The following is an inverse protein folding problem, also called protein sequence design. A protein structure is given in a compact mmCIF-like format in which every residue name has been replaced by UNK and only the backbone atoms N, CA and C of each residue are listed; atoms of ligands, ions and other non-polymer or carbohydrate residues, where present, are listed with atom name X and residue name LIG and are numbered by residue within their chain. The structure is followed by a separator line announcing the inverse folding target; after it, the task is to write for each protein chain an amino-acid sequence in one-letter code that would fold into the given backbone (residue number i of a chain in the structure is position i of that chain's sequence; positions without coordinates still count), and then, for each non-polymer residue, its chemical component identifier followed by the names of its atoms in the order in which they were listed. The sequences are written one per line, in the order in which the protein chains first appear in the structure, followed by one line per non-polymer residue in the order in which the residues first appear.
data_IF_838043324646
#
_entry.id   IF_838043324646
#
_cell.length_a   1.000
_cell.length_b   1.000
_cell.length_c   1.000
_cell.angle_alpha   90.00
_cell.angle_beta   90.00
_cell.angle_gamma   90.00
#
_symmetry.space_group_name_H-M   'P 1'
#
loop_
_entity.id
_entity.type
_entity.pdbx_description
1 polymer ?
#
# COMPACT_ATOMS: atom_id res chain seq x y z
N UNK A 1 -74.46 52.96 50.28
CA UNK A 1 -74.51 52.01 50.37
C UNK A 1 -74.18 51.19 49.19
N UNK A 2 -73.64 51.61 48.52
CA UNK A 2 -73.46 50.86 46.42
C UNK A 2 -71.95 50.49 46.65
N UNK A 3 -70.97 50.93 47.36
CA UNK A 3 -69.77 50.85 47.18
C UNK A 3 -69.26 49.65 47.99
N UNK A 4 -69.81 49.08 49.24
CA UNK A 4 -69.67 47.65 49.73
C UNK A 4 -69.91 46.75 49.31
N UNK A 5 -71.10 46.70 47.78
CA UNK A 5 -71.13 45.66 47.05
C UNK A 5 -70.54 45.36 45.96
N UNK A 6 -69.52 46.40 45.32
CA UNK A 6 -68.76 46.22 44.96
C UNK A 6 -67.39 44.87 44.66
N UNK A 7 -66.75 45.85 45.90
CA UNK A 7 -66.18 44.92 46.71
C UNK A 7 -66.17 43.27 46.89
N UNK A 8 -67.71 43.21 47.31
CA UNK A 8 -67.98 41.42 47.92
C UNK A 8 -67.74 40.95 46.48
N UNK A 9 -68.59 41.52 45.27
CA UNK A 9 -68.82 40.64 44.08
C UNK A 9 -66.88 40.42 43.35
N UNK A 10 -66.44 41.61 43.64
CA UNK A 10 -65.13 41.72 42.61
C UNK A 10 -63.91 40.69 43.82
N UNK A 11 -64.10 40.60 45.38
CA UNK A 11 -63.40 39.22 45.92
C UNK A 11 -64.23 38.31 45.49
N UNK A 12 -65.15 37.77 45.28
CA UNK A 12 -65.50 36.23 44.88
C UNK A 12 -65.22 35.95 43.48
N UNK A 13 -65.24 37.18 42.47
CA UNK A 13 -64.78 36.32 41.27
C UNK A 13 -63.07 36.34 41.23
N UNK A 14 -62.33 37.03 41.86
CA UNK A 14 -61.36 36.91 42.17
C UNK A 14 -60.67 35.53 42.74
N UNK A 15 -61.43 35.20 44.11
CA UNK A 15 -61.27 33.50 44.35
C UNK A 15 -61.82 32.82 43.35
N UNK A 16 -62.73 32.82 43.01
CA UNK A 16 -63.40 31.75 41.61
C UNK A 16 -61.94 31.66 40.48
N UNK A 17 -61.87 32.61 40.13
CA UNK A 17 -60.39 33.26 39.42
C UNK A 17 -59.32 32.30 39.42
N UNK A 18 -59.21 32.12 41.09
CA UNK A 18 -57.80 31.62 41.39
C UNK A 18 -58.05 30.13 41.27
N UNK A 19 -59.48 29.63 42.38
CA UNK A 19 -60.01 28.63 42.41
C UNK A 19 -59.89 27.66 40.70
N UNK A 20 -60.02 28.41 39.69
CA UNK A 20 -60.11 27.58 38.27
C UNK A 20 -58.63 27.43 37.79
N UNK A 21 -57.76 28.74 38.02
CA UNK A 21 -56.33 28.14 37.82
C UNK A 21 -55.49 27.26 38.21
N UNK A 22 -55.69 27.00 39.99
CA UNK A 22 -54.68 26.05 41.10
C UNK A 22 -56.02 24.53 40.18
N UNK A 23 -56.94 24.26 40.23
CA UNK A 23 -57.60 23.18 38.94
C UNK A 23 -56.88 22.94 37.60
N UNK A 24 -56.86 24.11 36.90
CA UNK A 24 -56.11 24.42 35.16
C UNK A 24 -54.63 23.51 35.72
N UNK A 25 -53.86 24.69 36.40
CA UNK A 25 -52.68 23.77 36.57
C UNK A 25 -52.30 22.23 37.13
N UNK A 26 -53.52 21.70 38.02
CA UNK A 26 -53.22 20.29 38.66
C UNK A 26 -53.75 19.52 37.55
N UNK A 27 -54.87 20.07 36.95
CA UNK A 27 -55.17 18.93 35.73
C UNK A 27 -53.74 19.07 34.79
N UNK A 28 -52.81 20.07 34.25
CA UNK A 28 -52.26 20.19 33.23
C UNK A 28 -50.85 19.48 33.74
N UNK A 29 -50.58 19.42 35.28
CA UNK A 29 -49.42 18.96 35.98
C UNK A 29 -49.73 17.27 36.05
N UNK A 30 -51.30 17.04 36.05
CA UNK A 30 -51.54 15.66 36.03
C UNK A 30 -51.70 14.87 34.61
N UNK A 31 -51.75 15.75 33.73
CA UNK A 31 -51.87 15.14 31.72
C UNK A 31 -50.48 15.06 31.78
N UNK A 32 -49.52 15.98 32.12
CA UNK A 32 -48.35 15.88 31.71
C UNK A 32 -47.21 14.94 32.74
N UNK A 33 -47.86 14.36 34.00
CA UNK A 33 -47.21 13.72 34.78
C UNK A 33 -47.83 11.85 34.42
N UNK A 34 -48.70 11.44 33.29
CA UNK A 34 -48.76 10.47 32.74
C UNK A 34 -47.56 10.05 32.65
N UNK A 35 -46.31 8.80 32.40
CA UNK A 35 -46.18 8.01 31.92
C UNK A 35 -46.38 7.52 30.67
N UNK A 36 -45.45 8.19 29.52
CA UNK A 36 -45.30 7.82 28.18
C UNK A 36 -44.88 6.49 27.83
N UNK A 37 -45.76 5.76 27.84
CA UNK A 37 -45.67 4.17 27.25
C UNK A 37 -45.07 4.43 25.66
N UNK A 38 -43.43 3.85 26.54
CA UNK A 38 -42.04 3.68 25.78
C UNK A 38 -42.40 2.41 24.67
N UNK A 39 -43.21 2.78 23.40
CA UNK A 39 -43.09 1.58 21.96
C UNK A 39 -41.87 0.91 21.60
N UNK A 40 -41.73 -0.55 21.60
CA UNK A 40 -40.35 -0.58 21.45
C UNK A 40 -40.63 -1.39 20.21
N UNK A 41 -39.20 -1.41 18.95
CA UNK A 41 -39.49 -2.44 18.16
C UNK A 41 -39.76 -3.76 18.31
N UNK A 42 -39.96 -4.64 17.58
CA UNK A 42 -40.06 -5.49 17.82
C UNK A 42 -39.41 -6.73 16.39
N UNK A 43 -38.61 -7.52 17.02
CA UNK A 43 -37.59 -7.69 15.92
C UNK A 43 -37.39 -9.15 16.09
N UNK A 44 -37.64 -9.68 15.03
CA UNK A 44 -37.59 -11.77 15.00
C UNK A 44 -36.37 -11.69 14.08
N UNK A 45 -35.34 -12.83 15.23
CA UNK A 45 -34.20 -13.26 14.76
C UNK A 45 -34.90 -13.96 13.39
N UNK A 46 -33.20 -14.20 12.86
CA UNK A 46 -33.18 -14.81 11.18
C UNK A 46 -32.13 -15.44 11.13
N UNK A 47 -31.96 -15.73 10.27
CA UNK A 47 -30.80 -16.74 9.63
C UNK A 47 -30.23 -15.93 8.68
N UNK A 48 -28.69 -15.71 8.74
CA UNK A 48 -27.53 -14.85 8.20
C UNK A 48 -26.50 -15.58 8.71
N UNK A 49 -25.52 -15.00 7.77
CA UNK A 49 -24.14 -14.87 8.01
C UNK A 49 -23.37 -13.73 8.72
N UNK A 50 -22.79 -13.92 10.26
CA UNK A 50 -21.75 -13.36 11.10
C UNK A 50 -20.40 -13.58 10.63
N UNK A 51 -19.45 -12.76 10.31
CA UNK A 51 -18.53 -12.12 9.92
C UNK A 51 -17.50 -11.37 10.99
N UNK A 52 -16.76 -11.65 11.80
CA UNK A 52 -15.83 -10.94 12.95
C UNK A 52 -14.71 -10.39 11.55
N UNK A 53 -14.07 -9.35 11.27
CA UNK A 53 -13.10 -9.23 10.59
C UNK A 53 -12.96 -7.68 11.65
N UNK A 54 -11.48 -7.24 11.02
CA UNK A 54 -10.26 -6.32 11.09
C UNK A 54 -9.95 -5.73 10.10
N UNK A 55 -9.50 -4.64 9.93
CA UNK A 55 -9.18 -3.80 9.53
C UNK A 55 -7.86 -3.26 8.81
N UNK A 56 -7.02 -3.11 8.17
CA UNK A 56 -5.59 -2.82 7.99
C UNK A 56 -5.82 -1.51 7.35
N UNK A 57 -5.06 -0.81 7.88
CA UNK A 57 -4.65 0.61 6.43
C UNK A 57 -3.64 0.34 6.17
N UNK A 58 -3.32 0.23 4.66
CA UNK A 58 -1.80 0.25 4.15
C UNK A 58 -2.22 0.78 2.24
N UNK A 59 -1.02 0.62 1.59
CA UNK A 59 -0.78 0.95 -0.32
C UNK A 59 -0.74 -0.71 -0.47
N UNK A 60 -1.03 -0.37 -2.06
CA UNK A 60 -1.00 -0.91 -2.65
C UNK A 60 0.18 -0.84 -3.88
N UNK A 61 1.19 -1.96 -3.64
CA UNK A 61 2.40 -1.72 -3.86
C UNK A 61 3.21 -2.95 -5.19
N UNK A 62 3.94 -2.73 -6.02
CA UNK A 62 4.38 -3.88 -7.28
C UNK A 62 5.29 -4.87 -5.88
N UNK A 63 5.23 -6.00 -5.96
CA UNK A 63 6.18 -7.23 -5.36
C UNK A 63 7.59 -6.91 -5.37
N UNK A 64 8.03 -6.26 -6.52
CA UNK A 64 9.16 -5.72 -6.50
C UNK A 64 9.31 -4.85 -7.57
N UNK A 65 10.13 -3.76 -7.07
CA UNK A 65 10.38 -2.43 -7.57
C UNK A 65 12.45 -1.82 -7.88
N UNK A 66 12.58 -1.98 -9.14
CA UNK A 66 14.05 -2.42 -9.00
C UNK A 66 14.62 -0.60 -9.61
N UNK A 67 15.16 -0.48 -9.23
CA UNK A 67 16.07 1.04 -9.45
C UNK A 67 17.27 0.36 -10.34
N UNK A 68 17.33 1.08 -11.49
CA UNK A 68 18.27 1.19 -12.74
C UNK A 68 18.76 2.39 -12.39
N UNK A 69 20.14 2.07 -12.11
CA UNK A 69 21.20 2.76 -11.62
C UNK A 69 22.45 2.42 -13.07
N UNK A 70 22.86 4.05 -13.24
CA UNK A 70 24.21 3.90 -14.39
C UNK A 70 25.53 3.33 -13.41
N UNK A 71 25.96 2.06 -14.38
CA UNK A 71 27.39 1.84 -14.57
C UNK A 71 28.65 2.75 -14.44
N UNK A 72 28.04 3.98 -15.07
CA UNK A 72 29.48 4.96 -15.19
C UNK A 72 28.94 6.41 -15.33
N UNK A 73 29.91 7.25 -14.29
CA UNK A 73 28.98 8.50 -14.07
C UNK A 73 29.68 9.58 -15.31
N UNK A 74 28.48 10.33 -15.46
CA UNK A 74 28.25 10.89 -16.32
C UNK A 74 27.08 11.83 -16.49
N UNK A 75 26.99 12.53 -18.08
CA UNK A 75 25.67 13.31 -18.05
C UNK A 75 24.75 12.55 -19.47
N UNK A 76 23.37 12.69 -18.79
CA UNK A 76 22.54 11.79 -19.49
C UNK A 76 22.24 12.69 -20.70
N UNK A 77 22.89 12.06 -22.05
CA UNK A 77 22.64 12.75 -23.23
C UNK A 77 21.04 12.54 -24.20
N UNK A 78 20.60 11.02 -23.41
CA UNK A 78 18.71 11.00 -24.16
C UNK A 78 18.44 10.43 -23.11
N UNK A 79 16.85 10.63 -23.24
CA UNK A 79 16.15 9.45 -22.95
C UNK A 79 14.98 9.11 -23.46
N UNK A 80 14.88 7.64 -23.86
CA UNK A 80 14.49 6.96 -24.54
C UNK A 80 12.59 6.69 -24.90
N UNK A 81 12.56 6.21 -23.04
CA UNK A 81 11.48 6.04 -22.51
C UNK A 81 10.90 7.03 -21.30
N UNK A 82 9.58 7.16 -21.10
CA UNK A 82 8.83 7.81 -20.38
C UNK A 82 8.18 7.12 -19.10
N UNK A 83 7.83 7.77 -18.32
CA UNK A 83 6.98 7.06 -16.93
C UNK A 83 5.64 6.62 -17.49
N UNK A 84 5.67 5.59 -17.10
CA UNK A 84 3.93 4.80 -17.85
C UNK A 84 4.24 3.91 -19.15
N UNK A 85 5.50 4.01 -19.45
CA UNK A 85 5.59 2.91 -20.83
C UNK A 85 5.99 1.42 -20.30
N UNK A 86 6.01 0.47 -21.09
CA UNK A 86 6.69 -1.06 -21.04
C UNK A 86 7.78 -1.11 -21.29
N UNK A 87 8.60 -1.60 -20.65
CA UNK A 87 10.07 -2.23 -21.39
C UNK A 87 10.50 -3.24 -21.68
N UNK A 88 11.14 -4.14 -21.69
CA UNK A 88 11.90 -5.89 -21.66
C UNK A 88 13.22 -5.58 -21.07
N UNK A 89 13.32 -6.43 -20.78
CA UNK A 89 14.62 -6.96 -20.08
C UNK A 89 15.56 -6.33 -21.49
N UNK A 90 16.79 -6.11 -21.17
CA UNK A 90 17.83 -5.50 -21.88
C UNK A 90 17.69 -4.37 -23.06
N UNK A 91 16.26 -3.63 -23.14
CA UNK A 91 16.14 -2.53 -23.48
C UNK A 91 16.18 -0.91 -23.41
N UNK A 92 16.69 -0.24 -23.72
CA UNK A 92 17.91 1.08 -23.31
C UNK A 92 16.65 1.84 -23.23
N UNK A 93 16.65 2.36 -21.80
CA UNK A 93 16.29 3.58 -21.34
C UNK A 93 17.00 5.22 -21.45
N UNK A 94 18.07 5.29 -21.30
CA UNK A 94 18.45 6.32 -21.35
C UNK A 94 19.92 5.61 -22.15
N UNK A 95 20.55 6.90 -22.49
CA UNK A 95 22.02 6.95 -23.11
C UNK A 95 22.72 8.17 -22.18
N UNK A 96 23.87 7.61 -21.75
CA UNK A 96 24.76 8.77 -20.79
C UNK A 96 25.80 8.93 -21.97
N UNK A 97 26.06 10.30 -22.02
CA UNK A 97 27.89 10.77 -22.07
C UNK A 97 28.29 10.87 -21.08
N UNK A 98 29.63 9.89 -21.26
CA UNK A 98 30.96 10.10 -20.13
C UNK A 98 31.33 11.75 -19.70
N UNK A 99 31.53 11.70 -18.81
CA UNK A 99 32.51 12.60 -18.42
C UNK A 99 33.68 12.29 -18.02
N UNK A 100 34.95 12.45 -18.59
CA UNK A 100 36.07 11.06 -17.75
C UNK A 100 37.15 12.29 -17.28
N UNK A 101 37.35 12.25 -16.39
CA UNK A 101 38.45 12.06 -15.43
C UNK A 101 39.17 12.78 -15.53
N UNK A 102 40.25 14.45 -16.08
CA UNK A 102 40.83 14.49 -16.54
C UNK A 102 42.38 13.97 -16.51
N UNK A 103 42.54 14.00 -15.23
CA UNK A 103 43.95 13.21 -14.65
C UNK A 103 44.12 11.90 -14.92
N UNK A 104 42.93 10.90 -14.78
CA UNK A 104 42.93 9.49 -15.69
C UNK A 104 43.14 9.76 -16.95
N UNK A 105 42.24 10.29 -17.99
CA UNK A 105 42.85 10.72 -19.45
C UNK A 105 43.83 11.16 -19.48
N UNK A 106 44.56 11.96 -19.03
CA UNK A 106 45.70 12.33 -19.55
C UNK A 106 46.79 11.66 -19.00
N UNK A 107 46.40 10.62 -18.30
CA UNK A 107 47.53 9.36 -17.64
C UNK A 107 47.19 8.36 -18.50
N UNK A 108 46.26 7.84 -19.08
CA UNK A 108 45.70 6.90 -20.18
C UNK A 108 46.57 7.13 -21.74
N UNK A 109 46.23 8.56 -21.92
CA UNK A 109 46.99 9.38 -23.12
C UNK A 109 48.41 9.12 -23.29
N UNK A 110 49.14 9.31 -22.17
CA UNK A 110 50.29 9.41 -22.00
C UNK A 110 50.76 8.06 -22.00
N UNK A 111 50.32 6.99 -21.35
CA UNK A 111 50.71 5.59 -21.71
C UNK A 111 50.32 5.02 -23.32
N UNK A 112 49.22 5.59 -24.17
CA UNK A 112 49.23 5.33 -25.56
C UNK A 112 51.18 6.11 -26.61
N UNK A 113 51.22 6.94 -25.67
CA UNK A 113 51.89 7.52 -26.53
C UNK A 113 53.50 7.03 -26.37
N UNK A 114 53.46 6.16 -25.50
CA UNK A 114 54.76 5.37 -24.63
C UNK A 114 54.87 3.95 -25.23
N UNK A 115 53.60 3.50 -25.54
CA UNK A 115 53.43 2.57 -26.19
C UNK A 115 53.69 2.67 -27.42
N UNK A 116 53.52 3.79 -28.06
CA UNK A 116 53.82 4.06 -29.60
C UNK A 116 55.07 4.33 -29.86
N UNK A 117 55.59 5.08 -29.12
CA UNK A 117 57.03 4.96 -29.02
C UNK A 117 57.99 3.83 -28.99
N UNK A 118 57.63 2.88 -28.39
CA UNK A 118 57.98 1.69 -27.91
C UNK A 118 57.82 0.75 -28.98
N UNK A 119 56.77 0.64 -29.78
CA UNK A 119 56.25 0.10 -30.99
C UNK A 119 57.19 0.46 -31.99
N UNK A 120 56.98 1.47 -32.20
CA UNK A 120 58.49 2.38 -33.09
C UNK A 120 59.18 1.79 -33.73
N UNK A 121 60.00 2.26 -32.23
CA UNK A 121 61.86 1.74 -32.00
C UNK A 121 61.95 -0.20 -31.99
N UNK A 122 60.69 -0.65 -31.72
CA UNK A 122 60.79 -2.42 -32.31
C UNK A 122 60.69 -2.54 -33.68
N UNK A 123 59.58 -1.93 -34.18
CA UNK A 123 59.25 -1.93 -35.36
C UNK A 123 60.33 -2.42 -36.72
N UNK A 124 61.32 -0.82 -36.14
CA UNK A 124 62.26 -0.69 -36.65
C UNK A 124 63.30 -1.89 -36.46
N UNK A 125 63.41 -2.21 -35.80
CA UNK A 125 64.73 -3.00 -35.19
C UNK A 125 63.96 -4.97 -36.06
N UNK A 126 62.64 -5.10 -35.56
CA UNK A 126 61.99 -6.21 -36.26
C UNK A 126 61.86 -6.01 -37.82
N UNK A 127 62.15 -4.82 -38.39
CA UNK A 127 62.26 -4.45 -40.04
C UNK A 127 63.48 -4.71 -40.58
N UNK A 128 64.60 -4.80 -39.87
CA UNK A 128 66.08 -4.42 -40.09
C UNK A 128 66.28 -6.05 -40.26
N UNK A 129 66.13 -6.77 -38.68
CA UNK A 129 66.51 -8.15 -38.35
C UNK A 129 65.83 -9.04 -39.45
N UNK A 130 64.39 -8.87 -40.14
CA UNK A 130 63.86 -9.35 -41.68
C UNK A 130 64.93 -9.28 -42.66
N UNK A 131 64.96 -8.04 -42.56
CA UNK A 131 65.87 -7.88 -43.79
C UNK A 131 67.54 -8.90 -44.19
N UNK A 132 67.97 -8.84 -43.22
CA UNK A 132 69.37 -9.31 -42.64
C UNK A 132 68.68 -11.16 -42.56
N UNK A 133 67.78 -11.58 -42.48
CA UNK A 133 67.42 -12.72 -42.14
C UNK A 133 67.40 -13.21 -43.66
N UNK A 134 66.49 -12.28 -44.34
CA UNK A 134 66.52 -12.75 -45.43
C UNK A 134 67.61 -13.18 -46.80
N UNK A 135 69.05 -12.48 -45.91
CA UNK A 135 70.10 -12.30 -46.47
C UNK A 135 70.66 -13.18 -45.64
N UNK A 136 70.17 -14.17 -45.14
CA UNK A 136 71.34 -15.22 -44.51
C UNK A 136 71.69 -14.78 -43.65
N UNK A 137 72.40 -13.17 -43.09
CA UNK A 137 73.05 -12.96 -42.03
C UNK A 137 72.83 -13.11 -40.20
N UNK A 138 71.60 -13.84 -39.86
CA UNK A 138 71.16 -13.56 -38.77
C UNK A 138 70.57 -15.18 -38.60
N UNK A 139 71.05 -15.83 -37.53
CA UNK A 139 70.04 -16.75 -37.42
C UNK A 139 68.52 -16.83 -37.38
N UNK A 140 67.96 -17.61 -37.55
CA UNK A 140 66.15 -18.02 -37.45
C UNK A 140 65.90 -17.51 -35.56
N UNK A 141 66.56 -18.24 -35.09
CA UNK A 141 66.25 -17.81 -33.22
C UNK A 141 66.47 -16.23 -33.16
N UNK A 142 67.25 -15.68 -33.36
CA UNK A 142 67.46 -14.14 -33.28
C UNK A 142 66.32 -13.83 -34.00
N UNK A 143 65.97 -13.75 -35.52
CA UNK A 143 64.50 -13.27 -35.98
C UNK A 143 63.38 -13.53 -35.49
N UNK A 144 62.95 -15.31 -34.83
CA UNK A 144 62.27 -15.18 -34.19
C UNK A 144 61.96 -14.13 -32.58
N UNK A 145 62.60 -14.03 -32.10
CA UNK A 145 63.16 -13.32 -30.46
C UNK A 145 62.56 -11.76 -31.40
N UNK A 146 63.04 -11.01 -32.40
CA UNK A 146 62.40 -9.92 -32.48
C UNK A 146 61.28 -9.86 -33.11
N UNK A 147 60.72 -11.20 -33.88
CA UNK A 147 59.38 -10.90 -34.41
C UNK A 147 58.24 -11.10 -32.61
N UNK A 148 59.13 -11.86 -32.06
CA UNK A 148 57.92 -11.95 -31.23
C UNK A 148 58.00 -10.86 -30.10
N UNK A 149 59.34 -9.83 -29.99
CA UNK A 149 59.23 -8.64 -29.35
C UNK A 149 58.00 -7.58 -29.99
N UNK A 150 58.17 -7.71 -31.28
CA UNK A 150 57.52 -6.76 -32.36
C UNK A 150 55.97 -7.11 -31.73
N UNK A 151 55.78 -8.55 -31.96
CA UNK A 151 54.40 -8.29 -31.51
C UNK A 151 53.95 -8.34 -30.28
N UNK A 152 54.38 -8.27 -29.01
CA UNK A 152 54.54 -8.25 -28.14
C UNK A 152 54.21 -6.25 -28.06
N UNK A 153 54.79 -5.61 -28.39
CA UNK A 153 54.64 -4.22 -28.58
C UNK A 153 53.92 -3.95 -29.23
N UNK A 154 52.85 -4.43 -30.47
CA UNK A 154 52.02 -4.29 -30.62
C UNK A 154 50.90 -4.25 -29.70
N UNK A 155 50.06 -5.72 -28.87
CA UNK A 155 49.35 -5.51 -28.65
C UNK A 155 49.43 -4.86 -26.79
N UNK A 156 50.99 -4.45 -26.63
CA UNK A 156 51.35 -3.28 -25.28
C UNK A 156 50.43 -2.30 -25.68
N UNK A 157 50.56 -1.59 -27.18
CA UNK A 157 49.75 -0.56 -27.65
C UNK A 157 48.47 -0.36 -27.82
N UNK A 158 47.87 -1.99 -28.48
CA UNK A 158 46.40 -2.09 -28.74
C UNK A 158 45.38 -2.18 -27.09
N UNK A 159 46.32 -2.78 -26.07
CA UNK A 159 45.84 -2.67 -24.75
C UNK A 159 45.96 -0.95 -24.23
N UNK A 160 46.59 -0.30 -24.66
CA UNK A 160 46.93 1.24 -24.01
C UNK A 160 45.73 2.12 -24.45
N UNK A 161 45.45 1.84 -25.78
CA UNK A 161 44.40 2.71 -26.54
C UNK A 161 43.28 2.24 -26.67
N UNK A 162 43.04 0.25 -26.35
CA UNK A 162 41.38 0.37 -25.43
C UNK A 162 41.20 0.86 -24.07
N UNK A 163 42.23 1.01 -23.34
CA UNK A 163 42.23 1.36 -22.04
C UNK A 163 42.05 3.18 -22.00
N UNK A 164 42.28 3.98 -22.84
CA UNK A 164 42.02 5.09 -23.46
C UNK A 164 40.37 5.34 -23.89
N UNK A 165 40.08 4.46 -25.02
CA UNK A 165 38.70 4.42 -25.13
C UNK A 165 37.66 4.34 -24.08
N UNK A 166 38.04 3.36 -23.22
CA UNK A 166 37.29 3.12 -22.33
C UNK A 166 36.80 3.82 -21.32
N UNK A 167 38.08 5.01 -20.85
CA UNK A 167 38.21 6.11 -19.94
C UNK A 167 37.65 7.26 -20.65
N UNK A 168 37.77 7.27 -21.91
CA UNK A 168 37.12 8.39 -22.94
C UNK A 168 35.80 8.51 -23.37
N UNK A 169 35.42 7.49 -24.04
CA UNK A 169 33.99 7.32 -24.47
C UNK A 169 32.87 6.10 -23.74
N UNK A 170 33.79 5.47 -22.95
CA UNK A 170 33.23 4.50 -22.11
C UNK A 170 32.71 2.80 -22.68
N UNK A 171 33.35 3.35 -23.46
CA UNK A 171 32.97 2.02 -25.16
C UNK A 171 34.62 1.17 -25.19
N UNK A 172 34.82 0.18 -25.13
CA UNK A 172 35.74 -0.65 -25.99
C UNK A 172 35.36 -1.14 -27.12
N UNK A 173 35.97 -0.30 -27.90
CA UNK A 173 35.80 -0.65 -29.82
C UNK A 173 35.74 -2.46 -30.32
N UNK A 174 36.50 -3.09 -29.43
CA UNK A 174 37.13 -4.50 -30.00
C UNK A 174 35.85 -5.75 -28.44
N UNK A 175 34.84 -5.18 -28.07
CA UNK A 175 34.35 -5.78 -27.39
C UNK A 175 32.67 -6.05 -27.45
N UNK A 176 32.55 -7.22 -27.45
CA UNK A 176 30.89 -7.64 -27.78
C UNK A 176 30.18 -7.39 -26.62
N UNK A 177 30.71 -6.72 -25.45
CA UNK A 177 29.62 -6.03 -24.35
C UNK A 177 29.34 -4.78 -24.62
N UNK A 178 27.98 -4.97 -24.47
CA UNK A 178 26.87 -3.74 -24.28
C UNK A 178 27.49 -2.74 -23.74
N UNK A 179 27.38 -1.56 -24.34
CA UNK A 179 27.90 -0.05 -23.66
C UNK A 179 27.28 -0.01 -22.90
N UNK A 180 28.44 0.53 -21.83
CA UNK A 180 28.14 0.98 -20.64
C UNK A 180 27.48 2.43 -20.42
N UNK A 181 27.70 2.98 -21.73
CA UNK A 181 26.61 4.08 -22.00
C UNK A 181 25.34 4.06 -21.66
N UNK A 182 24.65 2.93 -22.24
CA UNK A 182 23.54 3.04 -22.66
C UNK A 182 23.15 2.17 -21.17
N UNK A 183 21.63 2.74 -20.62
CA UNK A 183 20.99 2.50 -19.37
C UNK A 183 20.04 1.45 -19.96
N UNK A 184 19.87 0.13 -19.52
CA UNK A 184 19.44 -1.05 -19.71
C UNK A 184 18.59 -1.41 -18.80
N UNK A 185 17.14 -1.69 -19.11
CA UNK A 185 16.58 -2.29 -17.80
C UNK A 185 16.93 -3.84 -17.43
N UNK A 186 16.88 -4.26 -16.43
CA UNK A 186 17.36 -5.48 -16.06
C UNK A 186 16.01 -6.23 -15.90
N UNK A 187 14.87 -5.80 -15.65
CA UNK A 187 13.61 -6.70 -15.60
C UNK A 187 12.85 -6.05 -16.79
N UNK A 188 12.02 -6.90 -17.08
CA UNK A 188 10.81 -6.61 -17.71
C UNK A 188 9.24 -6.05 -16.78
N UNK A 189 8.86 -5.10 -17.40
CA UNK A 189 8.26 -4.28 -16.52
C UNK A 189 7.71 -3.00 -17.07
N UNK A 190 6.72 -1.92 -16.02
CA UNK A 190 6.17 -0.96 -16.31
C UNK A 190 7.57 0.02 -15.59
N UNK A 191 7.77 1.52 -15.92
CA UNK A 191 8.03 2.02 -15.34
C UNK A 191 7.50 3.03 -14.96
N UNK A 192 7.95 2.85 -13.65
CA UNK A 192 7.01 3.99 -12.63
C UNK A 192 7.53 5.29 -12.39
N UNK A 193 8.40 5.06 -12.61
CA UNK A 193 9.90 7.07 -12.28
C UNK A 193 10.44 7.25 -13.30
N UNK A 194 11.12 8.29 -13.55
CA UNK A 194 12.38 8.71 -13.95
C UNK A 194 12.95 9.93 -13.70
N UNK A 195 13.51 10.11 -12.28
CA UNK A 195 13.70 11.07 -11.51
C UNK A 195 14.83 11.95 -12.12
N UNK A 196 15.39 11.52 -13.50
CA UNK A 196 16.35 12.56 -14.18
C UNK A 196 15.43 13.30 -15.74
N UNK A 197 16.57 13.91 -15.63
CA UNK A 197 16.12 15.07 -17.14
C UNK A 197 17.43 14.75 -18.34
N UNK A 198 17.24 15.10 -19.34
CA UNK A 198 18.58 15.44 -20.73
C UNK A 198 19.55 16.50 -19.99
N UNK A 199 20.13 16.19 -19.81
CA UNK A 199 21.32 17.13 -19.22
C UNK A 199 21.97 17.10 -17.59
N UNK A 200 21.11 16.30 -16.76
CA UNK A 200 21.30 15.76 -15.28
C UNK A 200 22.96 15.40 -15.30
N UNK A 201 23.22 15.41 -14.20
CA UNK A 201 24.68 14.62 -13.66
C UNK A 201 24.49 13.64 -13.16
N UNK A 202 24.36 12.50 -13.58
CA UNK A 202 24.10 10.81 -12.98
C UNK A 202 26.03 10.57 -12.26
N UNK A 203 25.80 9.69 -11.45
CA UNK A 203 26.82 8.74 -10.72
C UNK A 203 26.61 7.57 -10.37
N UNK A 204 27.19 6.80 -10.74
CA UNK A 204 27.47 5.30 -10.63
C UNK A 204 27.54 4.89 -9.12
N UNK A 205 26.53 3.85 -8.51
CA UNK A 205 27.09 3.78 -7.06
C UNK A 205 28.06 3.04 -6.88
N UNK A 206 28.87 3.22 -5.54
CA UNK A 206 29.81 2.99 -5.16
C UNK A 206 30.01 2.53 -3.84
N UNK A 207 31.03 1.96 -2.85
CA UNK A 207 30.78 1.91 -1.06
C UNK A 207 30.28 2.81 -0.36
N UNK A 208 30.54 4.09 -0.76
CA UNK A 208 30.00 5.64 -0.28
C UNK A 208 28.89 6.36 -0.64
N UNK A 209 28.44 5.62 -1.88
CA UNK A 209 26.84 6.38 -2.27
C UNK A 209 26.12 5.20 -3.63
N UNK A 210 25.00 4.96 -2.75
CA UNK A 210 23.55 4.57 -3.44
C UNK A 210 23.80 4.76 -5.09
N UNK A 211 24.13 5.78 -5.18
CA UNK A 211 24.00 6.33 -6.82
C UNK A 211 23.17 6.66 -7.20
N UNK A 212 22.87 7.36 -8.14
CA UNK A 212 21.75 8.17 -9.02
C UNK A 212 20.78 7.09 -9.68
N UNK A 213 19.43 7.26 -8.95
CA UNK A 213 18.78 6.16 -10.11
C UNK A 213 18.11 6.97 -11.07
N UNK A 214 17.98 6.51 -11.98
CA UNK A 214 17.42 7.25 -13.44
C UNK A 214 16.07 6.49 -13.75
N UNK A 215 15.74 5.11 -13.41
CA UNK A 215 14.37 4.87 -13.62
C UNK A 215 13.80 3.99 -12.43
N UNK A 216 12.76 3.73 -12.22
CA UNK A 216 12.33 2.69 -11.87
C UNK A 216 11.40 2.22 -12.14
N UNK A 217 11.56 0.75 -12.50
CA UNK A 217 10.48 -0.31 -13.24
C UNK A 217 10.20 -1.33 -11.89
N UNK A 218 8.81 -1.61 -12.81
CA UNK A 218 8.55 -2.79 -11.85
C UNK A 218 7.40 -3.72 -12.66
N UNK A 219 6.86 -4.44 -12.10
CA UNK A 219 6.20 -5.83 -12.53
C UNK A 219 5.02 -5.39 -11.94
N UNK A 220 3.83 -4.58 -12.84
CA UNK A 220 2.47 -4.38 -12.26
C UNK A 220 1.50 -5.35 -12.48
N UNK A 221 1.99 -6.71 -13.21
CA UNK A 221 1.07 -7.72 -12.88
C UNK A 221 0.99 -8.39 -11.45
N UNK A 222 2.22 -8.06 -10.57
CA UNK A 222 2.28 -8.54 -9.29
C UNK A 222 2.36 -7.73 -8.24
N UNK A 223 1.07 -7.61 -7.65
CA UNK A 223 0.97 -6.25 -7.06
C UNK A 223 0.71 -7.14 -5.33
N UNK A 224 1.18 -6.26 -4.53
CA UNK A 224 1.16 -6.55 -2.44
C UNK A 224 0.59 -5.74 -2.37
N UNK A 225 -0.52 -6.00 -1.37
CA UNK A 225 -0.97 -4.94 -0.24
C UNK A 225 -0.01 -5.31 0.47
N UNK A 226 0.30 -3.52 0.96
CA UNK A 226 1.38 -3.41 2.24
C UNK A 226 0.61 -2.55 3.31
N UNK A 227 0.34 -3.20 4.52
CA UNK A 227 -0.51 -2.59 5.83
C UNK A 227 0.02 -2.60 6.98
N UNK A 228 -0.46 -1.90 7.85
CA UNK A 228 -0.33 -2.22 9.15
C UNK A 228 -1.50 -2.81 10.23
N UNK A 229 -1.41 -3.69 10.85
CA UNK A 229 -2.64 -3.80 12.11
C UNK A 229 -1.89 -3.03 13.31
N UNK A 230 -3.08 -3.00 13.88
CA UNK A 230 -2.75 -2.95 15.64
C UNK A 230 -1.89 -4.04 15.98
N UNK A 231 -1.76 -3.67 17.47
CA UNK A 231 -1.25 -4.70 18.35
C UNK A 231 -2.12 -5.39 18.82
N UNK A 232 -3.44 -5.24 19.60
CA UNK A 232 -4.93 -5.90 19.90
C UNK A 232 -5.32 -6.76 19.34
N UNK A 233 -5.02 -6.73 17.66
CA UNK A 233 -5.44 -7.44 16.85
C UNK A 233 -4.65 -8.75 16.22
N UNK A 234 -3.31 -8.38 16.35
CA UNK A 234 -2.33 -9.06 14.95
C UNK A 234 -2.10 -10.56 16.00
N UNK A 235 -2.59 -10.56 17.37
CA UNK A 235 -2.73 -12.01 17.83
C UNK A 235 -3.84 -12.75 16.76
N UNK A 236 -4.57 -12.65 16.56
CA UNK A 236 -5.64 -13.42 15.79
C UNK A 236 -5.64 -13.67 13.93
N UNK A 237 -4.71 -12.75 13.81
CA UNK A 237 -4.22 -12.84 12.26
C UNK A 237 -3.00 -14.02 12.45
N UNK A 238 -3.13 -14.71 11.01
CA UNK A 238 -2.01 -15.30 10.54
C UNK A 238 -2.31 -15.31 8.85
N UNK A 239 -1.36 -16.17 8.55
CA UNK A 239 -0.72 -16.35 7.34
C UNK A 239 -1.60 -17.27 6.35
N UNK A 240 -2.40 -17.14 5.11
CA UNK A 240 -3.24 -17.75 4.30
C UNK A 240 -4.77 -16.93 4.78
N UNK A 241 -5.19 -15.97 5.40
CA UNK A 241 -6.43 -15.21 5.63
C UNK A 241 -6.69 -14.74 4.81
N UNK A 242 -7.90 -14.89 4.53
CA UNK A 242 -8.96 -14.43 3.10
C UNK A 242 -9.12 -12.79 3.28
N UNK A 243 -8.26 -12.13 2.53
CA UNK A 243 -8.86 -10.45 3.13
C UNK A 243 -9.65 -9.66 1.63
N UNK A 244 -10.20 -8.67 1.94
CA UNK A 244 -11.27 -8.24 1.28
C UNK A 244 -10.72 -6.45 0.73
N UNK A 245 -9.90 -6.17 -0.06
CA UNK A 245 -9.24 -5.09 -0.51
C UNK A 245 -10.21 -3.75 -0.94
N UNK A 246 -10.53 -2.47 -0.49
CA UNK A 246 -11.11 -1.94 -1.33
C UNK A 246 -9.86 -0.92 -1.38
N UNK A 247 -9.50 -0.32 -2.64
CA UNK A 247 -8.38 0.22 -3.14
C UNK A 247 -9.31 2.66 -2.84
N UNK A 248 -8.69 3.24 -2.65
CA UNK A 248 -9.51 4.35 -2.31
C UNK A 248 -9.88 4.59 -3.70
N UNK A 249 -9.23 4.62 -4.55
CA UNK A 249 -9.51 5.34 -5.73
C UNK A 249 -10.70 4.46 -7.02
N UNK A 250 -10.64 3.36 -6.24
CA UNK A 250 -11.37 2.64 -6.90
C UNK A 250 -12.84 2.19 -5.53
N UNK A 251 -13.26 2.89 -4.89
CA UNK A 251 -14.34 2.60 -3.89
C UNK A 251 -15.29 1.66 -4.26
N UNK A 252 -15.92 1.62 -5.82
CA UNK A 252 -17.09 0.62 -5.71
C UNK A 252 -16.54 -0.71 -6.07
N UNK A 253 -15.04 -1.20 -5.58
CA UNK A 253 -14.55 -2.31 -6.72
C UNK A 253 -13.51 -2.94 -4.91
N UNK A 254 -14.17 -4.11 -4.42
CA UNK A 254 -13.54 -4.91 -3.92
C UNK A 254 -12.78 -5.55 -4.62
N UNK A 255 -11.06 -5.72 -4.36
CA UNK A 255 -10.28 -6.79 -4.89
C UNK A 255 -10.09 -8.15 -4.07
N UNK A 256 -10.06 -9.33 -4.17
CA UNK A 256 -9.63 -10.54 -3.44
C UNK A 256 -8.04 -10.52 -2.84
N UNK A 257 -7.75 -10.27 -1.71
CA UNK A 257 -6.39 -10.70 -1.16
C UNK A 257 -6.06 -12.03 -0.57
N UNK A 258 -4.77 -12.53 -0.47
CA UNK A 258 -4.54 -13.56 0.68
C UNK A 258 -3.17 -13.20 1.48
N UNK A 259 -2.82 -12.98 2.59
CA UNK A 259 -2.50 -12.58 3.65
C UNK A 259 -1.35 -13.60 3.41
N UNK A 260 -0.52 -13.23 2.99
CA UNK A 260 1.34 -13.91 2.64
C UNK A 260 2.22 -13.97 3.80
N UNK A 261 2.04 -12.62 4.66
CA UNK A 261 2.89 -12.17 5.91
C UNK A 261 3.01 -11.40 6.78
N UNK A 262 3.12 -11.61 7.72
CA UNK A 262 3.14 -11.21 9.02
C UNK A 262 3.86 -10.32 10.39
N UNK A 263 4.46 -9.69 10.36
CA UNK A 263 5.73 -9.15 10.60
C UNK A 263 6.19 -9.69 12.36
N UNK A 264 7.18 -10.39 12.57
CA UNK A 264 7.28 -10.78 13.88
C UNK A 264 7.95 -9.45 14.73
N UNK A 265 8.16 -8.38 14.01
CA UNK A 265 8.41 -7.21 14.89
C UNK A 265 7.33 -6.07 14.82
N UNK A 266 6.74 -5.54 15.66
CA UNK A 266 5.83 -4.84 15.49
C UNK A 266 6.89 -3.26 15.66
N UNK A 267 6.66 -2.43 14.94
CA UNK A 267 7.05 -0.63 15.12
C UNK A 267 6.08 0.35 15.40
N UNK A 268 6.76 1.11 16.07
CA UNK A 268 5.62 2.66 16.98
C UNK A 268 5.68 3.29 15.86
N UNK A 269 4.22 3.69 15.33
CA UNK A 269 4.04 4.76 14.68
C UNK A 269 2.55 5.28 15.17
N UNK A 270 2.86 6.76 15.43
CA UNK A 270 2.85 7.42 15.77
C UNK A 270 1.68 7.55 17.49
N UNK A 271 2.60 6.93 18.28
CA UNK A 271 2.36 6.44 19.40
C UNK A 271 1.94 5.08 19.71
N UNK A 272 1.28 4.37 18.33
CA UNK A 272 0.70 3.10 18.50
C UNK A 272 2.03 1.81 18.35
N UNK A 273 1.95 0.60 18.64
CA UNK A 273 2.72 -0.60 17.80
C UNK A 273 1.88 -0.91 16.93
N UNK A 274 2.61 -0.79 15.83
CA UNK A 274 1.89 -1.79 14.58
C UNK A 274 2.52 -2.79 13.88
N UNK A 275 2.04 -3.41 13.29
CA UNK A 275 2.88 -4.95 13.20
C UNK A 275 2.66 -4.40 11.52
N UNK A 276 3.56 -4.94 10.55
CA UNK A 276 2.98 -4.39 9.21
C UNK A 276 2.86 -6.28 8.28
N UNK A 277 1.56 -6.10 7.92
CA UNK A 277 1.25 -7.15 6.76
C UNK A 277 2.06 -6.98 5.32
N UNK A 278 1.79 -8.22 5.19
CA UNK A 278 1.78 -8.19 3.31
C UNK A 278 0.74 -9.39 2.62
N UNK A 279 -0.01 -8.73 1.61
CA UNK A 279 -1.31 -9.60 1.05
C UNK A 279 -1.23 -9.38 -0.50
N UNK A 280 -0.78 -10.60 -1.07
CA UNK A 280 -1.03 -10.58 -2.51
C UNK A 280 -1.86 -10.65 -2.92
N UNK A 281 -2.59 -9.74 -4.07
CA UNK A 281 -3.65 -8.89 -4.38
C UNK A 281 -4.01 -9.60 -6.13
N UNK A 282 -4.99 -9.93 -6.37
CA UNK A 282 -5.48 -10.95 -7.25
C UNK A 282 -6.63 -9.38 -8.15
N UNK A 283 -5.32 -9.54 -9.06
CA UNK A 283 -6.09 -8.27 -10.23
C UNK A 283 -6.46 -8.98 -11.47
N UNK A 284 -7.94 -8.76 -11.88
CA UNK A 284 -8.45 -8.98 -12.34
C UNK A 284 -8.15 -8.23 -13.99
N UNK A 285 -8.02 -9.04 -15.37
CA UNK A 285 -7.38 -8.66 -16.04
C UNK A 285 -7.86 -7.10 -16.74
N UNK A 286 -9.00 -6.72 -16.41
CA UNK A 286 -10.08 -5.14 -16.49
C UNK A 286 -9.89 -4.12 -15.69
N UNK A 287 -9.23 -4.60 -14.70
CA UNK A 287 -8.19 -3.77 -14.17
C UNK A 287 -7.14 -3.55 -14.02
N UNK A 288 -6.73 -1.96 -13.51
CA UNK A 288 -5.42 -1.35 -13.43
C UNK A 288 -5.18 -0.95 -12.10
N UNK A 289 -4.41 -1.31 -11.47
CA UNK A 289 -4.38 -0.59 -9.83
C UNK A 289 -2.73 0.00 -9.95
N UNK A 290 -2.91 1.65 -9.39
CA UNK A 290 -1.15 2.18 -9.82
C UNK A 290 -0.91 2.05 -8.13
N UNK A 291 0.64 1.94 -8.51
CA UNK A 291 1.57 1.93 -7.57
C UNK A 291 1.49 3.01 -6.78
N UNK A 292 1.30 2.55 -5.23
CA UNK A 292 0.92 3.44 -4.09
C UNK A 292 -0.31 4.01 -3.76
N UNK A 293 -1.32 3.46 -4.32
CA UNK A 293 -3.07 3.75 -4.34
C UNK A 293 -3.07 3.30 -2.45
N UNK A 294 -3.13 3.96 -1.92
CA UNK A 294 -3.83 3.83 -0.37
C UNK A 294 -5.29 2.75 -0.66
N UNK A 295 -5.13 1.74 0.52
CA UNK A 295 -6.20 0.95 0.41
C UNK A 295 -6.77 0.40 1.74
N UNK A 296 -7.59 -0.09 1.73
CA UNK A 296 -8.19 -0.50 3.40
C UNK A 296 -8.84 -1.90 2.90
N UNK A 297 -7.69 -3.06 3.95
CA UNK A 297 -7.86 -4.39 3.51
C UNK A 297 -8.83 -4.87 5.09
N UNK A 298 -9.75 -5.45 4.73
CA UNK A 298 -10.56 -6.26 5.72
C UNK A 298 -10.28 -7.77 5.53
N UNK A 299 -10.04 -8.02 6.97
CA UNK A 299 -9.48 -9.08 7.16
C UNK A 299 -10.17 -9.96 8.04
N UNK A 300 -10.79 -11.01 7.21
CA UNK A 300 -11.93 -12.29 7.95
C UNK A 300 -11.25 -13.07 9.15
N UNK A 301 -11.18 -12.85 10.29
CA UNK A 301 -11.04 -13.30 11.71
C UNK A 301 -11.93 -14.80 11.90
N UNK A 302 -12.88 -14.16 11.96
CA UNK A 302 -14.30 -15.96 11.92
C UNK A 302 -15.24 -15.24 11.36
N UNK A 303 -15.97 -16.45 10.53
CA UNK A 303 -17.13 -16.45 9.96
C UNK A 303 -18.42 -17.42 10.34
N UNK A 304 -19.33 -17.12 10.79
CA UNK A 304 -20.08 -18.22 11.05
C UNK A 304 -21.24 -18.06 9.94
N UNK A 305 -22.34 -19.28 9.24
CA UNK A 305 -22.79 -19.15 8.52
C UNK A 305 -24.11 -19.62 8.83
N UNK A 306 -25.16 -18.98 8.11
CA UNK A 306 -26.25 -19.83 8.39
C UNK A 306 -26.73 -19.91 9.94
N UNK A 307 -26.06 -18.81 10.47
CA UNK A 307 -26.61 -18.72 11.56
C UNK A 307 -28.03 -18.02 12.68
N UNK A 308 -28.39 -18.08 13.52
CA UNK A 308 -29.33 -17.63 13.87
C UNK A 308 -28.98 -16.34 14.51
N UNK A 309 -29.23 -15.18 13.89
CA UNK A 309 -29.33 -13.61 14.62
C UNK A 309 -30.12 -12.64 14.99
N UNK A 310 -29.64 -11.76 15.84
CA UNK A 310 -30.18 -11.16 16.35
C UNK A 310 -29.74 -9.48 16.15
N UNK A 311 -29.97 -8.36 16.06
CA UNK A 311 -29.29 -7.02 16.13
C UNK A 311 -28.68 -6.77 17.32
N UNK A 312 -27.59 -6.64 17.61
CA UNK A 312 -26.69 -6.46 18.94
C UNK A 312 -27.35 -6.01 19.75
N UNK A 313 -27.71 -4.69 19.93
CA UNK A 313 -28.60 -3.28 20.40
C UNK A 313 -29.54 -4.70 21.46
N UNK A 314 -30.37 -5.88 21.01
CA UNK A 314 -30.89 -6.37 21.50
C UNK A 314 -30.71 -7.01 22.76
N UNK A 315 -29.41 -7.33 22.88
CA UNK A 315 -28.85 -8.69 23.86
C UNK A 315 -28.78 -7.17 25.04
N UNK A 316 -28.80 -7.53 26.27
CA UNK A 316 -28.58 -7.40 27.57
C UNK A 316 -27.20 -7.64 28.21
N UNK A 317 -26.52 -7.50 28.28
CA UNK A 317 -25.12 -8.55 28.60
C UNK A 317 -25.01 -7.78 30.08
N UNK A 318 -24.84 -8.59 31.40
CA UNK A 318 -24.93 -8.60 32.75
C UNK A 318 -23.67 -9.85 33.16
N UNK A 319 -22.53 -9.39 33.45
CA UNK A 319 -21.46 -9.90 33.61
C UNK A 319 -21.19 -10.77 32.75
N UNK A 320 -21.05 -11.82 32.90
CA UNK A 320 -20.76 -13.05 31.77
C UNK A 320 -21.91 -13.53 31.13
N UNK A 321 -23.15 -13.19 31.60
CA UNK A 321 -24.06 -13.37 30.87
C UNK A 321 -24.90 -12.63 29.93
N UNK A 322 -25.70 -13.50 28.90
CA UNK A 322 -26.36 -12.60 28.20
C UNK A 322 -28.00 -12.30 27.86
N UNK A 323 -28.65 -11.49 28.34
CA UNK A 323 -30.17 -12.20 27.84
C UNK A 323 -30.69 -11.10 27.52
N UNK A 324 -31.92 -11.38 26.29
CA UNK A 324 -32.74 -10.59 25.70
C UNK A 324 -34.00 -10.68 26.08
N UNK A 325 -34.89 -9.62 25.73
CA UNK A 325 -36.33 -9.85 26.47
C UNK A 325 -37.42 -9.69 25.44
N UNK A 326 -38.18 -11.04 25.56
CA UNK A 326 -39.09 -11.87 24.79
C UNK A 326 -40.08 -11.09 24.77
N UNK A 327 -40.73 -10.72 23.72
CA UNK A 327 -41.94 -10.49 23.63
C UNK A 327 -43.47 -11.02 23.75
N UNK A 328 -44.25 -11.38 24.64
CA UNK A 328 -44.67 -12.07 24.89
C UNK A 328 -46.60 -11.90 24.71
N UNK A 329 -46.78 -10.11 24.98
CA UNK A 329 -47.62 -9.71 24.25
C UNK A 329 -47.55 -8.34 23.49
N UNK A 330 -48.02 -7.98 22.41
CA UNK A 330 -47.70 -6.79 21.44
C UNK A 330 -48.71 -5.65 21.76
N UNK A 331 -49.83 -6.27 22.28
CA UNK A 331 -51.12 -5.51 22.19
C UNK A 331 -51.91 -6.05 23.56
N UNK A 332 -52.60 -5.04 24.49
CA UNK A 332 -53.00 -3.48 24.82
C UNK A 332 -51.68 -2.72 25.12
N UNK A 333 -50.87 -4.02 25.44
CA UNK A 333 -49.50 -2.45 26.29
C UNK A 333 -48.54 -4.41 26.19
N UNK A 334 -47.05 -3.54 25.34
CA UNK A 334 -46.22 -4.53 25.60
C UNK A 334 -45.22 -4.74 26.91
N UNK A 335 -45.76 -6.42 26.81
CA UNK A 335 -44.84 -7.63 28.13
C UNK A 335 -43.68 -7.99 27.25
N UNK A 336 -42.56 -8.14 28.17
CA UNK A 336 -41.47 -8.89 27.46
C UNK A 336 -41.13 -9.69 28.87
N UNK A 337 -40.06 -10.48 28.70
CA UNK A 337 -39.70 -11.73 29.80
C UNK A 337 -38.61 -11.55 29.53
N UNK A 338 -37.36 -11.40 30.12
CA UNK A 338 -36.54 -11.87 30.10
C UNK A 338 -36.08 -13.64 30.54
N UNK A 339 -34.95 -13.36 29.30
CA UNK A 339 -34.64 -14.97 28.96
C UNK A 339 -33.06 -14.82 28.91
N UNK A 340 -32.57 -15.50 29.20
CA UNK A 340 -30.73 -15.63 29.06
C UNK A 340 -30.74 -16.54 27.70
N UNK A 341 -29.68 -16.53 27.11
CA UNK A 341 -29.12 -17.00 25.64
C UNK A 341 -27.69 -17.24 25.83
N UNK A 342 -27.22 -17.99 24.89
CA UNK A 342 -25.84 -18.05 24.56
C UNK A 342 -25.26 -17.09 23.36
N UNK A 343 -24.67 -16.09 23.10
CA UNK A 343 -24.27 -15.49 22.32
C UNK A 343 -22.75 -16.22 21.46
N UNK A 344 -22.86 -15.93 20.14
CA UNK A 344 -21.53 -16.54 19.72
C UNK A 344 -20.77 -16.02 18.83
N UNK A 345 -20.52 -15.44 17.36
CA UNK A 345 -20.28 -14.26 16.95
C UNK A 345 -20.44 -13.33 16.58
N UNK A 346 -20.09 -12.30 17.00
CA UNK A 346 -20.68 -10.49 16.65
C UNK A 346 -19.86 -9.81 16.04
N UNK A 347 -20.59 -9.45 14.68
CA UNK A 347 -19.74 -8.14 13.96
C UNK A 347 -20.08 -7.12 13.79
N UNK A 348 -20.67 -6.31 15.46
CA UNK A 348 -21.36 -4.52 15.75
C UNK A 348 -21.87 -4.46 15.77
N UNK A 349 -23.23 -5.12 14.35
CA UNK A 349 -24.41 -4.82 13.92
C UNK A 349 -25.44 -6.07 14.40
N UNK A 350 -24.98 -7.56 14.01
CA UNK A 350 -25.67 -8.82 14.56
C UNK A 350 -24.61 -9.27 15.43
N UNK A 351 -25.47 -10.38 16.07
CA UNK A 351 -24.91 -11.56 16.90
C UNK A 351 -25.41 -12.48 16.63
N UNK A 352 -24.68 -13.51 17.04
CA UNK A 352 -24.96 -14.95 16.88
C UNK A 352 -26.17 -15.60 17.85
N UNK A 353 -26.74 -16.27 18.15
CA UNK A 353 -27.62 -16.88 19.16
C UNK A 353 -27.39 -18.40 19.06
N UNK A 354 -26.51 -18.89 20.12
CA UNK A 354 -26.32 -20.13 19.94
C UNK A 354 -27.25 -21.15 20.19
N UNK A 355 -28.14 -20.75 21.76
CA UNK A 355 -28.84 -21.25 22.48
C UNK A 355 -29.70 -19.90 23.21
N UNK A 356 -31.42 -20.31 23.07
CA UNK A 356 -32.47 -19.59 24.09
C UNK A 356 -33.54 -19.00 23.13
N UNK A 357 -32.97 -19.04 21.55
CA UNK A 357 -33.72 -18.23 21.24
C UNK A 357 -34.21 -19.01 19.40
N UNK A 358 -35.31 -18.71 18.99
CA UNK A 358 -35.87 -19.77 18.04
C UNK A 358 -36.06 -18.83 16.62
N UNK A 359 -36.38 -19.11 15.28
CA UNK A 359 -37.08 -18.07 14.58
C UNK A 359 -38.38 -17.51 14.85
N UNK A 360 -38.79 -18.15 15.55
CA UNK A 360 -40.17 -17.92 15.65
C UNK A 360 -40.93 -17.00 16.68
N UNK A 361 -39.43 -16.85 18.06
CA UNK A 361 -39.65 -16.01 18.67
C UNK A 361 -39.52 -14.71 18.14
N UNK A 362 -39.97 -13.75 19.19
CA UNK A 362 -39.65 -12.11 18.91
C UNK A 362 -39.32 -11.58 19.88
N UNK A 363 -38.25 -10.66 19.76
CA UNK A 363 -37.62 -9.53 21.16
C UNK A 363 -37.53 -8.18 20.53
N UNK A 364 -37.46 -7.16 21.75
CA UNK A 364 -37.44 -6.48 21.98
C UNK A 364 -36.44 -5.33 21.50
N UNK A 365 -36.00 -4.35 20.72
CA UNK A 365 -35.76 -3.42 20.20
C UNK A 365 -35.36 -2.84 20.52
N UNK A 366 -35.54 -1.63 19.49
CA UNK A 366 -34.43 -0.32 20.01
C UNK A 366 -36.25 0.48 20.23
N UNK A 367 -35.83 1.58 21.24
CA UNK A 367 -37.21 2.56 21.47
C UNK A 367 -37.69 3.54 20.82
N UNK A 368 -38.98 3.37 20.43
CA UNK A 368 -39.36 4.19 18.95
C UNK A 368 -40.15 5.07 20.08
N UNK A 369 -39.14 6.23 19.03
CA UNK A 369 -39.96 8.08 19.81
C UNK A 369 -41.01 8.14 19.25
N UNK A 370 -42.35 8.18 20.05
CA UNK A 370 -43.59 8.60 19.47
C UNK A 370 -43.54 9.84 18.55
N UNK A 371 -42.93 10.66 18.54
CA UNK A 371 -42.79 11.59 17.95
C UNK A 371 -42.26 11.98 16.63
N UNK A 372 -41.39 10.91 16.32
CA UNK A 372 -40.90 10.36 14.85
C UNK A 372 -41.73 9.79 14.10
N UNK A 373 -42.93 9.60 14.64
CA UNK A 373 -43.89 8.75 13.11
C UNK A 373 -45.06 10.20 12.64
N UNK A 374 -44.88 11.11 13.14
CA UNK A 374 -45.77 11.92 12.23
C UNK A 374 -45.12 12.19 11.15
N UNK A 375 -43.62 12.63 11.51
CA UNK A 375 -43.10 13.14 9.88
C UNK A 375 -42.66 12.50 9.05
N UNK A 376 -42.49 10.86 9.56
CA UNK A 376 -42.63 10.44 7.89
C UNK A 376 -43.99 9.92 7.37
N UNK A 377 -45.25 10.21 7.38
CA UNK A 377 -46.13 10.50 7.00
C UNK A 377 -46.86 11.69 6.25
N UNK A 378 -45.73 12.63 6.43
CA UNK A 378 -46.28 13.72 5.34
C UNK A 378 -45.65 13.90 4.34
#
# INVERSE_FOLDING_TARGET
MKKQWINKSLRIILFTGIGAAVIGTFYFLWKKSQPVVTVYEVVSPKRDTVVTKTVATGNVEPRYEVEIKPQISGIIAELRKEAGQMVKEGEIIATIKVIPEMVQLNSAESRVNVAEISLKQVEETYKRDEQLFQKGVIAQEDFDVSRANYLKAVEERDNAQSALEIIRDGIAKNSNVSSTTQIRSTITGMILDIPVKVGNSVIQANNFNDGTTIATVADMGDMIFKGNVDETEIGRIHEGMPIKLTVGAMESRAFDAQLEYVSPKGVEKNGAIQFEIKAAVTIPADAFIRAGYSANAEIVLKRAENVLTVPESTIEFSGDSAFVQLVKQEQPEQLFERRQVQVGLSDGINIEIQEGLTEQDKVRGAAIDPTKKEEANQ
#
